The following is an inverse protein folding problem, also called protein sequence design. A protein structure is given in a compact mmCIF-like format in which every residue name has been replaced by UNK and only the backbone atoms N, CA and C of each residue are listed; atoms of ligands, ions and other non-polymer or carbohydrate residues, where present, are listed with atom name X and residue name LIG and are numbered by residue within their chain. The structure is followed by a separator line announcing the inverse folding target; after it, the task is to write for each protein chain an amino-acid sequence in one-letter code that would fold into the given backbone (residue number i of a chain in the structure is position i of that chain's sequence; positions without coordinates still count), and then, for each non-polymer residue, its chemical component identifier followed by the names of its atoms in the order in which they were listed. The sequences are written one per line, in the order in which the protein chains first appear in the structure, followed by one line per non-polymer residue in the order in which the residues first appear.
data_IF_185576381136
#
_entry.id   IF_185576381136
#
_cell.length_a   1.000
_cell.length_b   1.000
_cell.length_c   1.000
_cell.angle_alpha   90.00
_cell.angle_beta   90.00
_cell.angle_gamma   90.00
#
_symmetry.space_group_name_H-M   'P 1'
#
loop_
_entity.id
_entity.type
_entity.pdbx_description
1 polymer ?
#
# COMPACT_ATOMS: atom_id res chain seq x y z
N UNK A 1 -11.08 -19.47 7.21
CA UNK A 1 -10.42 -19.34 8.18
C UNK A 1 -9.91 -19.10 9.55
N UNK A 2 -11.12 -18.72 9.80
CA UNK A 2 -11.40 -18.04 11.23
C UNK A 2 -11.52 -19.49 12.14
N UNK A 3 -11.53 -20.70 12.00
CA UNK A 3 -11.12 -21.77 12.92
C UNK A 3 -9.56 -22.73 12.61
N UNK A 4 -8.83 -21.69 11.20
CA UNK A 4 -7.64 -22.70 11.16
C UNK A 4 -6.88 -21.69 11.61
N UNK A 5 -6.06 -22.42 12.77
CA UNK A 5 -4.81 -22.12 13.74
C UNK A 5 -3.75 -21.44 12.42
N UNK A 6 -3.07 -20.50 12.65
CA UNK A 6 -2.07 -19.79 12.13
C UNK A 6 -0.78 -20.24 12.41
N UNK A 7 -0.47 -21.05 13.23
CA UNK A 7 0.76 -22.21 13.68
C UNK A 7 0.49 -23.09 12.67
N UNK A 8 0.16 -23.75 12.30
CA UNK A 8 -0.54 -24.82 11.61
C UNK A 8 -0.39 -24.31 9.74
N UNK A 9 -0.57 -23.27 9.36
CA UNK A 9 -0.40 -22.27 8.45
C UNK A 9 1.09 -22.56 7.91
N UNK A 10 1.73 -21.88 8.90
CA UNK A 10 2.95 -21.58 8.94
C UNK A 10 3.97 -22.98 8.83
N UNK A 11 3.34 -24.12 9.67
CA UNK A 11 3.78 -25.41 9.76
C UNK A 11 4.16 -26.05 8.18
N UNK A 12 2.51 -25.93 7.42
CA UNK A 12 2.24 -26.09 6.36
C UNK A 12 3.25 -25.69 5.23
N UNK A 13 3.35 -24.44 5.65
CA UNK A 13 4.18 -23.69 4.48
C UNK A 13 5.46 -24.06 4.42
N UNK A 14 6.22 -23.97 5.47
CA UNK A 14 7.64 -24.75 6.13
C UNK A 14 7.91 -26.32 5.68
N UNK A 15 6.83 -27.23 6.23
CA UNK A 15 7.37 -28.13 6.16
C UNK A 15 6.79 -29.44 5.06
N UNK A 16 5.56 -28.41 4.37
CA UNK A 16 4.80 -29.10 3.42
C UNK A 16 4.71 -28.84 2.13
N UNK A 17 5.51 -27.32 1.86
CA UNK A 17 5.88 -26.87 0.71
C UNK A 17 7.01 -27.32 0.39
N UNK A 18 7.52 -28.23 -0.63
CA UNK A 18 8.49 -28.59 -1.07
C UNK A 18 9.58 -27.32 -1.53
N UNK A 19 9.41 -26.22 -2.14
CA UNK A 19 10.10 -25.44 -2.40
C UNK A 19 9.06 -23.96 -2.76
N UNK A 20 9.44 -22.88 -1.61
CA UNK A 20 8.52 -21.76 -1.82
C UNK A 20 8.99 -20.53 -3.17
N UNK A 21 8.47 -20.20 -3.80
CA UNK A 21 8.71 -19.62 -4.64
C UNK A 21 9.19 -18.10 -3.95
N UNK A 22 10.34 -17.28 -4.50
CA UNK A 22 10.26 -16.10 -3.70
C UNK A 22 10.52 -14.95 -4.73
N UNK A 23 9.61 -14.32 -5.48
CA UNK A 23 9.99 -13.70 -6.62
C UNK A 23 10.71 -12.47 -6.62
N UNK A 24 11.95 -12.15 -6.43
CA UNK A 24 12.71 -10.94 -6.03
C UNK A 24 12.88 -10.01 -7.23
N UNK A 25 12.22 -8.04 -6.38
CA UNK A 25 12.69 -7.44 -7.57
C UNK A 25 13.64 -6.34 -6.77
N UNK A 26 14.08 -5.51 -7.27
CA UNK A 26 14.65 -4.69 -7.07
C UNK A 26 13.98 -3.24 -7.21
N UNK A 27 14.02 -2.80 -5.58
CA UNK A 27 13.54 -1.23 -5.31
C UNK A 27 14.68 -0.66 -5.37
N UNK A 28 15.23 0.31 -6.45
CA UNK A 28 15.79 1.18 -6.46
C UNK A 28 16.74 2.01 -5.41
N UNK A 29 17.66 2.42 -5.22
CA UNK A 29 18.41 4.04 -4.56
C UNK A 29 17.42 5.01 -4.73
N UNK A 30 17.49 5.77 -4.21
CA UNK A 30 16.25 7.07 -4.66
C UNK A 30 14.63 6.93 -5.04
N UNK A 31 14.40 5.44 -4.66
CA UNK A 31 12.80 5.42 -5.05
C UNK A 31 12.40 5.86 -3.81
N UNK A 32 10.65 6.17 -4.23
CA UNK A 32 10.30 6.93 -3.31
C UNK A 32 9.13 6.21 -3.36
N UNK A 33 8.68 6.74 -1.56
CA UNK A 33 7.13 5.66 -1.25
C UNK A 33 6.21 6.72 -0.57
N UNK A 34 4.95 6.69 -1.28
CA UNK A 34 4.12 7.87 -0.23
C UNK A 34 3.02 6.55 0.63
N UNK A 35 3.55 7.50 1.54
CA UNK A 35 2.67 6.78 2.59
C UNK A 35 1.40 7.81 3.41
N UNK A 36 0.01 7.61 3.20
CA UNK A 36 -0.92 8.51 3.58
C UNK A 36 -1.85 8.24 4.71
N UNK A 37 -1.54 9.22 5.67
CA UNK A 37 -2.63 9.36 7.32
C UNK A 37 -3.63 9.94 7.16
N UNK A 38 -4.93 9.65 7.49
CA UNK A 38 -6.35 10.17 7.30
C UNK A 38 -5.47 11.17 8.63
N UNK A 39 -5.74 12.51 8.28
CA UNK A 39 -5.92 13.39 9.40
C UNK A 39 -7.36 13.13 10.22
N UNK A 40 -7.04 13.54 11.41
CA UNK A 40 -8.47 13.99 12.16
C UNK A 40 -9.56 15.67 12.48
N UNK A 41 -9.85 15.27 11.32
CA UNK A 41 -10.78 16.56 11.24
C UNK A 41 -9.41 17.29 10.07
N UNK A 42 -9.50 18.53 10.96
CA UNK A 42 -8.09 19.76 10.46
C UNK A 42 -6.64 19.96 11.30
N UNK A 43 -6.82 18.84 11.98
CA UNK A 43 -5.57 18.54 13.35
C UNK A 43 -4.39 18.15 11.92
N UNK A 44 -3.37 18.91 12.01
CA UNK A 44 -1.82 18.81 11.37
C UNK A 44 -0.94 17.60 11.62
N UNK A 45 -0.35 16.78 11.65
CA UNK A 45 0.57 15.82 12.52
C UNK A 45 1.81 16.87 12.68
N UNK A 46 2.41 16.28 13.88
CA UNK A 46 3.66 17.21 14.46
C UNK A 46 5.05 16.61 14.18
N UNK A 47 5.08 15.41 13.97
CA UNK A 47 6.48 14.33 13.95
C UNK A 47 5.83 13.47 13.03
N UNK A 48 7.40 13.16 12.36
CA UNK A 48 7.39 12.20 11.11
C UNK A 48 6.83 11.11 11.70
N UNK A 49 7.21 10.61 12.85
CA UNK A 49 6.95 9.33 13.32
C UNK A 49 5.32 9.25 13.40
N UNK A 50 4.60 9.94 13.41
CA UNK A 50 3.09 9.61 13.70
C UNK A 50 2.63 9.59 11.93
N UNK A 51 4.11 9.73 11.15
CA UNK A 51 3.56 9.46 9.74
C UNK A 51 4.35 8.11 9.19
N UNK A 52 5.39 7.45 9.72
CA UNK A 52 5.88 6.52 9.84
C UNK A 52 5.06 5.26 10.49
N UNK A 53 5.34 4.02 10.41
CA UNK A 53 4.55 2.92 11.27
C UNK A 53 4.45 3.26 12.88
N UNK A 54 3.91 2.53 13.73
CA UNK A 54 3.03 2.78 14.75
C UNK A 54 4.41 2.60 15.82
N UNK A 55 4.60 3.45 16.63
CA UNK A 55 5.91 2.85 17.69
C UNK A 55 5.51 3.22 19.09
N UNK A 56 3.73 3.46 18.89
CA UNK A 56 3.46 3.31 20.46
C UNK A 56 2.82 2.10 21.00
N UNK A 57 3.71 1.56 21.62
CA UNK A 57 3.04 0.40 22.59
C UNK A 57 2.53 -0.09 22.99
N UNK A 58 1.32 1.09 23.71
CA UNK A 58 -0.11 0.71 24.40
C UNK A 58 -0.93 0.31 22.91
N UNK A 59 -0.59 1.18 21.95
CA UNK A 59 -1.50 1.01 20.31
C UNK A 59 -1.01 -0.39 19.94
N UNK A 60 -0.09 -0.81 19.90
CA UNK A 60 0.84 -1.98 19.27
C UNK A 60 -0.34 -3.06 20.30
N UNK A 61 0.34 -3.10 21.58
CA UNK A 61 -0.67 -3.94 22.45
C UNK A 61 -1.79 -4.23 22.21
N UNK A 62 -2.54 -3.12 22.43
CA UNK A 62 -4.05 -3.01 22.93
C UNK A 62 -5.00 -3.05 21.43
N UNK A 63 -4.46 -2.36 20.21
CA UNK A 63 -5.93 -2.22 19.03
C UNK A 63 -4.84 -2.54 17.77
N UNK A 64 -3.95 -3.17 17.78
CA UNK A 64 -3.37 -4.01 16.98
C UNK A 64 -3.56 -5.43 16.82
N UNK A 65 -4.91 -5.57 16.99
CA UNK A 65 -5.69 -6.94 16.95
C UNK A 65 -5.43 -8.24 16.02
N UNK A 66 -5.77 -7.37 14.84
CA UNK A 66 -6.08 -7.84 13.46
C UNK A 66 -4.72 -8.27 12.76
N UNK A 67 -5.16 -9.31 11.70
CA UNK A 67 -4.28 -9.87 10.84
C UNK A 67 -4.30 -8.63 9.85
N UNK A 68 -2.65 -8.44 8.88
CA UNK A 68 -3.09 -7.71 7.93
C UNK A 68 -2.95 -8.04 6.45
N UNK A 69 -2.82 -7.50 5.86
CA UNK A 69 -2.19 -8.78 4.29
C UNK A 69 -0.21 -9.20 4.35
N UNK A 70 0.14 -8.17 5.05
CA UNK A 70 1.56 -8.21 5.79
C UNK A 70 1.89 -8.39 7.10
N UNK A 71 1.34 -8.60 7.86
CA UNK A 71 1.45 -8.60 9.03
C UNK A 71 0.14 -9.34 10.17
N UNK A 72 1.01 -10.00 11.72
CA UNK A 72 0.35 -10.79 12.53
C UNK A 72 -0.60 -9.42 13.19
N UNK A 73 -1.54 -9.93 14.16
CA UNK A 73 -1.61 -9.19 15.68
C UNK A 73 0.02 -8.64 15.91
N UNK A 74 -0.20 -7.32 16.59
CA UNK A 74 0.94 -6.69 17.25
C UNK A 74 2.16 -6.55 16.73
N UNK A 75 2.34 -6.46 15.54
CA UNK A 75 3.44 -6.50 14.56
C UNK A 75 3.20 -5.21 13.85
N UNK A 76 3.58 -3.68 14.10
CA UNK A 76 3.66 -2.93 13.43
C UNK A 76 4.49 -2.80 11.87
N UNK A 77 3.82 -2.84 10.86
CA UNK A 77 4.41 -2.34 9.86
C UNK A 77 4.61 -1.25 8.85
N UNK A 78 5.71 -0.60 8.26
CA UNK A 78 5.34 0.71 7.29
C UNK A 78 4.52 -0.02 5.83
N UNK A 79 3.57 0.78 5.81
CA UNK A 79 2.81 0.61 4.35
C UNK A 79 2.50 1.76 3.79
N UNK A 80 2.90 1.47 2.26
CA UNK A 80 2.78 3.04 1.45
C UNK A 80 2.89 2.44 0.24
N UNK A 81 3.20 3.19 -1.09
CA UNK A 81 2.47 2.95 -2.03
C UNK A 81 4.32 3.31 -3.49
N UNK A 82 3.68 2.64 -4.00
CA UNK A 82 5.24 3.14 -5.00
C UNK A 82 4.76 3.43 -6.76
N UNK A 83 5.21 4.08 -7.33
CA UNK A 83 4.63 4.61 -8.88
C UNK A 83 4.46 3.16 -9.57
N UNK A 84 3.65 3.19 -10.37
CA UNK A 84 3.69 1.73 -11.77
C UNK A 84 3.33 3.22 -12.80
N UNK A 85 3.78 2.11 -14.09
CA UNK A 85 3.91 3.03 -15.64
C UNK A 85 1.89 3.07 -16.03
N UNK A 86 0.98 2.81 -15.09
CA UNK A 86 0.01 3.24 -14.93
C UNK A 86 -0.43 4.27 -14.32
N UNK A 87 0.06 4.18 -13.13
CA UNK A 87 -0.57 5.11 -11.93
C UNK A 87 1.28 5.82 -11.64
N UNK A 88 1.54 6.90 -12.25
CA UNK A 88 2.33 7.63 -11.67
C UNK A 88 2.78 8.63 -10.50
N UNK A 89 1.19 8.95 -9.71
CA UNK A 89 1.45 9.47 -8.58
C UNK A 89 0.42 8.56 -7.65
N UNK A 90 2.39 7.75 -7.36
CA UNK A 90 1.36 6.81 -6.28
C UNK A 90 0.61 7.29 -4.44
N UNK A 91 1.00 8.37 -4.68
CA UNK A 91 -0.16 9.48 -3.72
C UNK A 91 -1.42 8.78 -3.58
N UNK A 92 -1.75 8.90 -4.96
CA UNK A 92 -3.70 8.23 -5.22
C UNK A 92 -3.69 6.71 -4.54
N UNK A 93 -2.88 5.52 -4.73
CA UNK A 93 -2.84 4.64 -4.27
C UNK A 93 -2.91 4.66 -2.69
N UNK A 94 -1.71 5.05 -2.16
CA UNK A 94 -1.91 5.34 -0.50
C UNK A 94 -2.41 5.96 0.03
N UNK A 95 -3.75 7.40 -0.60
CA UNK A 95 -4.79 7.55 -0.28
C UNK A 95 -6.29 6.53 -0.42
N UNK A 96 -5.96 5.92 -1.49
CA UNK A 96 -7.08 4.86 -1.90
C UNK A 96 -6.73 3.45 -0.66
N UNK A 97 -6.33 3.23 -0.42
CA UNK A 97 -5.86 2.32 0.86
C UNK A 97 -6.35 2.80 2.07
N UNK A 98 -6.29 3.60 2.46
CA UNK A 98 -6.76 4.63 3.48
C UNK A 98 -8.06 4.98 3.61
N UNK A 99 -8.54 5.71 2.47
CA UNK A 99 -10.12 6.13 2.75
C UNK A 99 -11.00 5.36 2.38
N UNK A 100 -12.05 5.30 3.34
CA UNK A 100 -13.17 4.48 3.40
C UNK A 100 -14.08 4.96 2.08
N UNK A 101 -13.71 6.55 1.74
CA UNK A 101 -14.68 6.32 0.64
C UNK A 101 -14.11 5.89 -1.01
N UNK A 102 -12.88 5.58 -1.01
CA UNK A 102 -12.79 5.17 -1.91
C UNK A 102 -12.94 3.12 -2.01
N UNK A 103 -13.31 2.89 -1.04
CA UNK A 103 -14.04 1.36 -0.98
C UNK A 103 -15.49 1.85 -0.90
N UNK A 104 -16.12 2.43 -0.77
CA UNK A 104 -17.37 2.65 -1.01
C UNK A 104 -17.64 3.36 -2.48
N UNK A 105 -18.39 2.67 -3.37
CA UNK A 105 -18.21 2.81 -4.91
C UNK A 105 -19.92 4.36 -4.46
N UNK A 106 -20.46 4.03 -3.97
CA UNK A 106 -21.43 5.16 -3.53
C UNK A 106 -21.52 6.11 -2.42
N UNK A 107 -19.99 6.31 -2.60
CA UNK A 107 -19.22 7.26 -0.83
C UNK A 107 -19.90 8.48 -1.54
N UNK A 108 -20.05 9.37 -1.08
CA UNK A 108 -19.82 11.15 -1.01
C UNK A 108 -19.41 11.58 -0.11
N UNK A 109 -18.32 12.34 -0.42
CA UNK A 109 -18.00 13.82 0.76
C UNK A 109 -17.56 14.76 -0.24
N UNK A 110 -18.56 16.00 -0.25
CA UNK A 110 -18.22 16.75 -1.12
C UNK A 110 -17.34 18.28 0.22
N UNK A 111 -17.34 18.11 1.55
CA UNK A 111 -16.73 18.46 2.57
C UNK A 111 -15.17 18.29 2.12
N UNK A 112 -14.81 17.28 1.72
CA UNK A 112 -13.19 16.92 1.29
C UNK A 112 -12.49 15.96 2.81
N UNK A 113 -12.01 14.86 2.85
CA UNK A 113 -11.14 14.41 3.48
C UNK A 113 -10.04 14.47 3.34
N UNK A 114 -9.46 14.97 5.16
CA UNK A 114 -8.13 15.47 4.84
C UNK A 114 -7.22 14.43 5.17
N UNK A 115 -6.37 14.25 4.49
CA UNK A 115 -5.03 13.10 4.47
C UNK A 115 -3.82 13.92 4.02
N UNK A 116 -2.68 13.49 5.21
CA UNK A 116 -1.39 13.37 5.43
C UNK A 116 -0.54 12.44 4.51
N UNK A 117 0.31 13.14 3.35
CA UNK A 117 1.05 12.20 2.33
C UNK A 117 2.21 12.64 2.91
N UNK A 118 3.02 11.69 3.61
CA UNK A 118 4.38 11.28 3.83
C UNK A 118 5.47 10.89 2.76
N UNK A 119 6.25 11.45 1.73
CA UNK A 119 7.01 10.67 0.80
C UNK A 119 8.31 10.17 1.33
N UNK A 120 8.80 8.86 1.54
CA UNK A 120 10.08 8.58 1.76
C UNK A 120 10.91 7.93 0.72
N UNK A 121 12.12 8.09 0.54
CA UNK A 121 13.21 7.75 -0.15
C UNK A 121 14.19 6.51 0.53
N UNK A 122 14.82 5.74 -0.70
CA UNK A 122 15.38 4.63 -0.34
C UNK A 122 16.78 5.20 -0.20
N UNK A 123 17.63 4.72 0.80
CA UNK A 123 18.62 5.21 0.70
C UNK A 123 19.95 3.98 0.16
N UNK A 124 19.38 3.41 -0.47
CA UNK A 124 20.33 1.86 -1.12
C UNK A 124 19.16 1.28 -2.01
N UNK A 125 19.53 0.88 -2.89
CA UNK A 125 19.18 -0.48 -3.42
C UNK A 125 18.67 -1.50 -2.11
N UNK A 126 16.79 -2.33 -2.51
CA UNK A 126 16.37 -2.83 -1.23
C UNK A 126 15.90 -4.09 -1.83
N UNK A 127 16.05 -5.24 -2.40
CA UNK A 127 15.47 -6.41 -2.26
C UNK A 127 13.93 -6.42 -2.03
N UNK A 128 12.98 -6.68 -3.14
CA UNK A 128 11.80 -6.65 -1.90
C UNK A 128 11.29 -7.86 -2.87
N UNK A 129 9.99 -8.65 -2.43
CA UNK A 129 9.46 -10.01 -3.00
C UNK A 129 8.34 -8.86 -3.91
N UNK A 130 8.37 -9.67 -4.73
CA UNK A 130 6.75 -9.59 -5.65
C UNK A 130 5.30 -10.74 -5.55
N UNK A 131 4.34 -10.32 -4.37
CA UNK A 131 2.97 -11.26 -4.12
C UNK A 131 2.22 -9.85 -5.46
N UNK A 132 1.95 -10.04 -6.43
CA UNK A 132 1.63 -9.27 -7.57
C UNK A 132 0.99 -9.54 -8.73
N UNK A 133 1.03 -11.19 -8.61
CA UNK A 133 0.66 -12.15 -9.91
C UNK A 133 -0.75 -12.73 -9.66
N UNK A 134 -1.50 -11.91 -8.93
CA UNK A 134 -3.20 -12.21 -8.79
C UNK A 134 -3.63 -12.25 -10.35
N UNK A 135 -4.33 -13.46 -10.58
CA UNK A 135 -4.81 -13.40 -12.17
C UNK A 135 -5.60 -12.22 -12.91
N UNK A 136 -6.05 -11.30 -12.55
CA UNK A 136 -7.26 -9.86 -12.74
C UNK A 136 -5.91 -8.93 -12.73
N UNK A 137 -4.51 -8.67 -12.16
CA UNK A 137 -3.69 -8.15 -12.11
C UNK A 137 -3.00 -8.03 -13.32
N UNK A 138 -2.44 -9.73 -13.41
CA UNK A 138 -1.90 -10.06 -14.49
C UNK A 138 -2.30 -9.62 -15.87
N UNK A 139 -4.24 -9.52 -16.03
CA UNK A 139 -4.74 -9.23 -17.33
C UNK A 139 -4.71 -7.81 -17.60
N UNK A 140 -5.06 -6.98 -16.54
CA UNK A 140 -5.14 -6.00 -16.45
C UNK A 140 -3.76 -4.42 -16.42
N UNK A 141 -3.18 -5.48 -16.08
CA UNK A 141 -1.94 -4.52 -15.54
C UNK A 141 -0.54 -5.10 -16.61
N UNK A 142 -0.02 -3.94 -17.55
CA UNK A 142 1.10 -4.37 -18.37
C UNK A 142 2.78 -4.58 -17.81
N UNK A 143 2.73 -3.63 -16.49
CA UNK A 143 4.14 -4.13 -15.88
C UNK A 143 3.70 -5.49 -14.72
N UNK A 144 2.63 -5.44 -14.55
CA UNK A 144 2.97 -7.17 -13.69
C UNK A 144 2.23 -8.68 -14.83
N UNK A 145 2.34 -8.14 -15.69
CA UNK A 145 2.31 -9.03 -16.35
C UNK A 145 3.75 -9.33 -17.23
N UNK A 146 4.15 -8.60 -17.54
CA UNK A 146 5.68 -8.50 -17.92
C UNK A 146 6.55 -8.92 -16.91
N UNK A 147 6.50 -8.57 -15.22
CA UNK A 147 7.24 -9.10 -14.31
C UNK A 147 6.92 -10.79 -14.05
N UNK A 148 5.63 -10.72 -14.05
CA UNK A 148 4.97 -12.70 -14.21
C UNK A 148 6.19 -13.52 -15.13
N UNK A 149 5.93 -12.80 -16.83
CA UNK A 149 6.69 -13.66 -17.89
C UNK A 149 8.53 -13.96 -17.73
N UNK A 150 9.03 -12.52 -16.77
CA UNK A 150 10.41 -12.71 -16.76
C UNK A 150 10.29 -13.75 -15.55
N UNK A 151 9.34 -13.30 -14.33
CA UNK A 151 9.91 -14.90 -13.09
C UNK A 151 10.06 -16.10 -13.74
N UNK A 152 8.93 -16.23 -14.53
CA UNK A 152 8.80 -17.50 -15.69
C UNK A 152 10.34 -18.08 -16.08
N UNK A 153 10.02 -17.13 -16.60
CA UNK A 153 11.53 -17.61 -17.48
C UNK A 153 12.49 -17.72 -17.34
N UNK A 154 12.82 -16.64 -16.04
CA UNK A 154 14.34 -16.91 -14.84
C UNK A 154 13.70 -18.14 -14.02
N UNK A 155 12.85 -19.01 -13.54
CA UNK A 155 12.12 -20.03 -12.76
C UNK A 155 12.72 -21.15 -13.24
N UNK A 156 12.35 -21.18 -15.13
CA UNK A 156 12.71 -21.83 -16.49
C UNK A 156 14.26 -22.17 -16.37
N UNK A 157 15.00 -20.83 -16.81
CA UNK A 157 16.44 -20.91 -16.88
C UNK A 157 17.34 -21.43 -15.47
N UNK A 158 16.60 -20.73 -14.45
CA UNK A 158 17.35 -21.90 -13.19
C UNK A 158 16.98 -23.42 -12.71
N UNK A 159 16.63 -23.50 -14.01
CA UNK A 159 16.51 -25.48 -13.50
C UNK A 159 15.10 -25.62 -12.86
N UNK A 160 13.97 -24.92 -12.56
CA UNK A 160 12.96 -25.06 -11.65
C UNK A 160 12.53 -26.73 -11.94
N UNK A 161 12.48 -27.86 -11.32
CA UNK A 161 11.90 -29.23 -11.79
C UNK A 161 10.44 -29.06 -11.94
N UNK A 162 9.74 -27.70 -11.14
CA UNK A 162 8.09 -28.12 -11.45
C UNK A 162 7.86 -26.47 -11.70
N UNK A 163 7.70 -25.90 -12.95
CA UNK A 163 7.82 -24.81 -13.37
C UNK A 163 6.19 -24.42 -13.37
N UNK A 164 4.99 -25.14 -13.35
CA UNK A 164 3.75 -25.20 -13.07
C UNK A 164 3.21 -25.21 -11.85
N UNK A 165 3.97 -25.72 -10.86
CA UNK A 165 4.50 -25.66 -9.36
C UNK A 165 4.27 -24.25 -8.99
N UNK A 166 5.56 -23.65 -9.61
CA UNK A 166 6.30 -22.11 -9.31
C UNK A 166 4.91 -21.67 -9.96
N UNK A 167 4.51 -21.44 -10.89
CA UNK A 167 3.60 -20.22 -11.44
C UNK A 167 2.76 -20.36 -10.79
N UNK A 168 1.48 -21.49 -10.54
CA UNK A 168 0.68 -21.47 -9.75
C UNK A 168 0.75 -21.33 -7.98
N UNK A 169 1.55 -21.51 -7.76
CA UNK A 169 1.75 -20.63 -6.36
C UNK A 169 2.52 -19.34 -6.10
N UNK A 170 3.18 -18.77 -7.27
CA UNK A 170 2.87 -17.47 -7.34
C UNK A 170 1.64 -16.90 -7.22
N UNK A 171 0.72 -17.06 -8.16
CA UNK A 171 -0.62 -16.29 -8.28
C UNK A 171 -1.64 -17.13 -7.02
N UNK A 172 -1.29 -18.16 -6.63
CA UNK A 172 -2.21 -18.42 -5.29
C UNK A 172 -1.94 -17.52 -4.21
N UNK A 173 -0.81 -17.38 -4.11
CA UNK A 173 -0.13 -16.53 -3.04
C UNK A 173 -0.72 -14.93 -3.50
N UNK A 174 -0.55 -14.09 -4.33
CA UNK A 174 -0.94 -13.03 -4.69
C UNK A 174 -2.48 -12.59 -4.98
N UNK A 175 -2.98 -14.01 -5.23
CA UNK A 175 -4.77 -14.15 -4.87
C UNK A 175 -5.03 -13.99 -3.15
N UNK A 176 -4.13 -14.04 -1.92
CA UNK A 176 -4.43 -14.27 -0.84
C UNK A 176 -4.32 -12.79 -0.62
N UNK A 177 -3.52 -11.84 -1.18
CA UNK A 177 -3.04 -10.64 -1.10
C UNK A 177 -4.16 -9.71 -1.42
N UNK A 178 -4.83 -10.09 -2.79
CA UNK A 178 -6.00 -9.64 -3.61
C UNK A 178 -7.30 -9.25 -2.98
N UNK A 179 -7.77 -11.02 -2.20
CA UNK A 179 -9.19 -11.08 -1.59
C UNK A 179 -9.70 -9.91 -1.47
N UNK A 180 -10.95 -9.93 -1.95
CA UNK A 180 -12.36 -9.05 -0.76
C UNK A 180 -12.63 -10.03 0.59
N UNK A 181 -11.83 -9.31 1.79
CA UNK A 181 -11.79 -9.75 3.28
C UNK A 181 -13.65 -9.45 3.53
N UNK A 182 -13.94 -10.96 4.09
CA UNK A 182 -15.12 -10.83 5.11
C UNK A 182 -14.50 -10.94 6.34
N UNK A 183 -13.49 -11.27 6.94
CA UNK A 183 -12.95 -11.25 7.91
C UNK A 183 -11.24 -11.06 7.97
N UNK A 184 -10.41 -10.33 9.16
CA UNK A 184 -9.15 -10.12 8.90
C UNK A 184 -8.54 -11.41 9.13
N UNK A 185 -9.10 -12.40 9.36
CA UNK A 185 -8.66 -13.92 9.41
C UNK A 185 -8.53 -14.32 8.23
N UNK A 186 -8.94 -13.96 7.27
CA UNK A 186 -8.93 -13.95 5.36
C UNK A 186 -7.18 -14.27 5.58
N UNK A 187 -6.29 -12.99 6.07
CA UNK A 187 -5.20 -12.73 5.78
C UNK A 187 -3.98 -14.03 6.26
N UNK A 188 -4.74 -14.41 6.72
CA UNK A 188 -3.27 -15.35 7.73
C UNK A 188 -2.45 -16.07 6.54
N UNK A 189 -3.15 -16.19 6.08
CA UNK A 189 -2.08 -17.50 4.70
C UNK A 189 -1.02 -16.17 3.89
N UNK A 190 -1.65 -14.79 3.72
CA UNK A 190 -0.77 -14.17 3.06
C UNK A 190 0.27 -13.39 4.64
N UNK A 191 -0.28 -13.10 5.65
CA UNK A 191 0.76 -12.86 6.60
C UNK A 191 1.49 -13.94 6.80
N UNK A 192 1.41 -14.87 6.75
CA UNK A 192 2.43 -15.94 7.30
C UNK A 192 2.98 -16.23 5.89
N UNK A 193 3.08 -15.93 4.53
CA UNK A 193 4.35 -15.61 3.83
C UNK A 193 4.94 -14.95 3.96
N UNK A 194 4.48 -13.69 4.00
CA UNK A 194 5.25 -12.50 4.66
C UNK A 194 6.27 -12.69 5.67
N UNK A 195 5.96 -13.20 6.96
CA UNK A 195 6.78 -13.96 7.49
C UNK A 195 7.94 -14.46 7.30
N UNK A 196 7.21 -15.31 6.61
CA UNK A 196 8.26 -16.68 5.69
C UNK A 196 9.89 -15.94 5.13
N UNK A 197 8.85 -14.91 4.22
CA UNK A 197 9.65 -14.56 3.12
C UNK A 197 10.77 -13.35 3.48
N UNK A 198 10.25 -12.92 4.67
CA UNK A 198 11.03 -11.35 5.44
C UNK A 198 12.24 -12.16 6.38
N UNK A 199 11.79 -13.63 6.79
CA UNK A 199 13.63 -14.57 7.44
C UNK A 199 14.71 -14.45 6.42
N UNK A 200 14.41 -13.64 5.29
CA UNK A 200 15.24 -14.41 4.61
C UNK A 200 16.60 -12.88 4.57
N UNK A 201 17.73 -13.45 4.79
CA UNK A 201 18.70 -11.66 5.23
C UNK A 201 18.56 -10.55 4.33
N UNK A 202 18.25 -11.00 2.91
CA UNK A 202 18.62 -9.99 2.31
C UNK A 202 17.50 -9.60 1.67
N UNK A 203 16.02 -10.16 2.01
CA UNK A 203 14.75 -9.38 1.91
C UNK A 203 14.28 -8.27 2.76
N UNK A 204 14.07 -7.16 2.27
CA UNK A 204 13.79 -5.64 2.96
C UNK A 204 12.17 -5.71 3.10
N UNK A 205 11.30 -6.46 2.24
CA UNK A 205 10.06 -5.67 2.52
C UNK A 205 9.37 -6.84 0.88
N UNK A 206 7.84 -6.51 1.45
CA UNK A 206 6.99 -7.18 -0.03
C UNK A 206 6.10 -6.35 -0.63
N UNK A 207 6.46 -5.57 -1.97
CA UNK A 207 5.13 -5.35 -3.09
C UNK A 207 4.22 -6.50 -3.81
N UNK A 208 3.00 -5.62 -3.77
CA UNK A 208 1.53 -6.31 -3.80
C UNK A 208 0.52 -5.02 -4.25
N UNK A 209 -0.34 -5.93 -4.99
CA UNK A 209 -0.86 -4.58 -5.93
C UNK A 209 -2.03 -4.31 -4.94
N UNK A 210 -2.49 -2.85 -5.46
CA UNK A 210 -3.39 -2.13 -4.65
C UNK A 210 -4.97 -2.71 -5.45
N UNK A 211 -5.71 -3.63 -4.52
CA UNK A 211 -7.48 -4.01 -4.70
C UNK A 211 -8.00 -2.37 -5.18
N UNK A 212 -7.79 -1.38 -4.12
CA UNK A 212 -8.59 -0.49 -4.00
C UNK A 212 -8.71 0.63 -5.39
N UNK A 213 -7.46 0.45 -6.03
CA UNK A 213 -7.21 1.36 -7.05
C UNK A 213 -7.32 0.41 -8.50
N UNK A 214 -8.34 -1.04 -8.28
CA UNK A 214 -8.08 -1.84 -9.70
C UNK A 214 -7.22 -2.47 -9.99
N UNK A 215 -5.94 -2.86 -9.35
CA UNK A 215 -4.19 -3.24 -9.69
C UNK A 215 -4.03 -1.77 -10.14
N UNK A 216 -4.03 -1.06 -10.53
CA UNK A 216 -3.41 -0.35 -11.28
C UNK A 216 -1.85 0.48 -10.40
N UNK A 217 -2.06 0.65 -9.32
CA UNK A 217 -1.49 0.83 -8.04
C UNK A 217 -0.22 -0.31 -7.62
N UNK A 218 0.53 0.31 -6.83
CA UNK A 218 0.90 -0.81 -6.14
C UNK A 218 1.85 -0.69 -5.24
N UNK A 219 1.14 -1.36 -3.95
CA UNK A 219 1.71 -1.34 -2.59
C UNK A 219 2.76 -1.70 -2.23
N UNK A 220 3.49 -0.92 -1.03
CA UNK A 220 5.01 -1.98 -0.69
C UNK A 220 4.58 -1.74 1.02
N UNK A 221 5.71 -2.95 1.56
CA UNK A 221 5.33 -3.08 3.14
C UNK A 221 6.50 -3.30 3.44
N UNK A 222 6.79 -2.78 4.58
CA UNK A 222 8.44 -2.70 5.20
C UNK A 222 8.77 -3.23 6.58
N UNK A 223 9.49 -4.18 7.30
CA UNK A 223 9.48 -3.87 8.67
C UNK A 223 10.01 -2.83 9.23
N UNK A 224 9.95 -2.28 10.83
CA UNK A 224 10.24 -1.15 11.28
C UNK A 224 11.87 -0.85 11.04
N UNK A 225 12.74 -2.15 10.97
CA UNK A 225 13.85 -1.58 10.97
C UNK A 225 14.38 -1.25 9.66
N UNK A 226 14.06 -2.17 8.34
CA UNK A 226 13.94 -1.28 7.32
C UNK A 226 13.94 -0.33 7.27
N UNK A 227 12.63 0.57 7.55
CA UNK A 227 12.09 2.04 7.78
C UNK A 227 13.61 2.75 8.72
N UNK A 228 13.46 2.49 9.48
CA UNK A 228 14.76 3.35 10.15
C UNK A 228 16.18 3.43 9.58
N UNK A 229 16.43 2.18 9.25
CA UNK A 229 17.69 1.99 8.69
C UNK A 229 17.81 3.08 7.07
N UNK A 230 17.03 2.33 6.27
CA UNK A 230 16.78 2.74 4.73
C UNK A 230 16.05 3.58 4.07
N UNK A 231 15.12 4.06 5.00
CA UNK A 231 14.49 5.14 4.39
C UNK A 231 14.60 6.44 4.98
N UNK A 232 14.46 7.62 4.31
CA UNK A 232 14.68 8.79 4.81
C UNK A 232 13.37 9.86 4.44
N UNK A 233 12.64 10.63 5.19
CA UNK A 233 11.42 11.62 4.96
C UNK A 233 11.77 12.56 4.27
N UNK A 234 11.20 12.59 2.75
CA UNK A 234 11.71 13.67 1.63
C UNK A 234 11.21 15.25 2.06
N UNK A 235 9.51 14.58 2.19
CA UNK A 235 8.45 15.64 2.17
C UNK A 235 7.50 15.29 2.98
N UNK A 236 6.49 16.53 3.44
CA UNK A 236 4.87 15.83 3.71
C UNK A 236 4.08 17.27 3.16
N UNK A 237 2.97 16.72 3.01
CA UNK A 237 2.43 17.52 2.21
C UNK A 237 0.68 17.04 2.60
N UNK A 238 -0.05 18.21 3.20
CA UNK A 238 -2.06 17.43 2.84
C UNK A 238 -2.30 17.85 1.53
N UNK A 239 -3.56 16.88 1.39
CA UNK A 239 -4.62 16.87 0.37
C UNK A 239 -6.05 16.57 1.13
N UNK A 240 -6.47 17.01 0.01
CA UNK A 240 -8.35 17.16 0.37
C UNK A 240 -8.67 15.89 -0.75
N UNK A 241 -9.46 14.58 -0.19
CA UNK A 241 -9.80 13.64 -1.05
C UNK A 241 -11.39 14.60 -1.23
N UNK A 242 -12.12 14.61 -2.73
CA UNK A 242 -13.55 14.94 -2.78
C UNK A 242 -13.99 13.89 -3.48
N UNK A 243 -15.35 13.11 -3.51
CA UNK A 243 -15.69 12.78 -3.75
C UNK A 243 -17.55 12.50 -4.17
N UNK A 244 -17.85 11.37 -5.09
CA UNK A 244 -19.09 11.44 -5.53
C UNK A 244 -18.90 10.06 -6.22
N UNK A 245 -20.41 9.67 -6.68
CA UNK A 245 -20.57 8.50 -6.91
C UNK A 245 -19.81 8.24 -8.35
N UNK A 246 -19.65 9.08 -9.19
CA UNK A 246 -18.87 9.07 -10.61
C UNK A 246 -17.47 9.67 -10.63
N UNK A 247 -17.29 10.82 -9.47
CA UNK A 247 -15.93 11.50 -9.64
C UNK A 247 -15.29 11.56 -8.50
N UNK A 248 -14.20 11.54 -8.39
CA UNK A 248 -12.93 11.70 -7.22
C UNK A 248 -11.69 12.88 -7.68
N UNK A 249 -11.74 13.67 -6.87
CA UNK A 249 -10.31 14.64 -7.05
C UNK A 249 -9.60 14.60 -5.63
N UNK A 250 -8.78 14.95 -6.06
CA UNK A 250 -7.25 15.15 -5.03
C UNK A 250 -6.86 15.91 -5.05
N UNK A 251 -7.22 16.87 -3.74
CA UNK A 251 -6.54 18.65 -4.11
C UNK A 251 -5.58 18.97 -3.48
N UNK A 252 -4.21 19.64 -3.81
CA UNK A 252 -3.30 19.95 -2.68
C UNK A 252 -4.27 20.99 -1.57
N UNK A 253 -3.42 20.94 -0.30
CA UNK A 253 -3.76 22.01 0.82
C UNK A 253 -2.40 22.82 1.38
N UNK A 254 -1.69 21.75 1.84
CA UNK A 254 -0.79 22.55 3.06
C UNK A 254 0.34 21.34 2.27
N UNK A 255 1.63 22.17 2.77
CA UNK A 255 2.72 21.80 2.73
C UNK A 255 3.65 21.86 4.03
N UNK A 256 4.64 20.65 4.36
CA UNK A 256 5.29 20.87 5.42
C UNK A 256 6.90 21.42 5.06
N UNK A 257 7.28 22.65 6.33
CA UNK A 257 8.24 23.11 5.49
C UNK A 257 9.66 22.63 6.22
N UNK A 258 10.19 21.94 7.05
CA UNK A 258 11.07 21.69 7.81
C UNK A 258 11.21 20.40 7.99
N UNK A 259 10.71 18.87 7.21
CA UNK A 259 10.62 17.62 7.54
C UNK A 259 11.88 16.95 7.42
N UNK A 260 13.27 18.01 6.85
CA UNK A 260 14.35 17.55 6.94
C UNK A 260 15.22 17.63 8.23
N UNK A 261 14.58 19.20 8.45
CA UNK A 261 15.75 19.51 9.28
C UNK A 261 14.99 19.93 10.65
N UNK A 262 13.41 19.32 11.02
CA UNK A 262 13.29 19.25 11.79
C UNK A 262 12.41 18.40 12.41
N UNK A 263 12.06 17.18 11.83
CA UNK A 263 11.58 15.80 11.97
C UNK A 263 10.27 15.67 13.06
N UNK A 264 10.67 15.87 13.97
CA UNK A 264 9.75 15.63 15.47
C UNK A 264 9.10 17.17 15.52
N UNK A 265 9.47 18.74 14.75
CA UNK A 265 8.23 19.26 15.33
C UNK A 265 8.23 20.23 13.93
N UNK A 266 6.97 19.39 13.12
CA UNK A 266 6.75 19.51 11.70
C UNK A 266 5.77 21.32 11.44
N UNK A 267 6.61 22.19 10.69
CA UNK A 267 5.88 23.36 10.19
C UNK A 267 5.08 23.59 8.81
N UNK A 268 3.63 23.63 9.24
CA UNK A 268 2.68 24.11 8.34
C UNK A 268 2.31 24.98 7.40
N UNK A 269 2.51 25.12 5.87
CA UNK A 269 2.20 26.57 5.89
C UNK A 269 1.12 25.95 4.63
N UNK A 270 0.10 27.14 4.18
CA UNK A 270 -0.79 26.41 3.01
C UNK A 270 0.43 26.62 1.89
N UNK A 271 0.15 25.55 0.74
CA UNK A 271 0.77 25.52 -0.66
C UNK A 271 0.22 26.81 -1.68
N UNK A 272 1.42 26.93 -2.56
CA UNK A 272 1.27 28.17 -3.18
C UNK A 272 0.15 28.24 -3.76
N UNK A 273 -0.46 29.74 -4.30
CA UNK A 273 -2.26 29.59 -5.03
C UNK A 273 -2.17 28.95 -6.22
N UNK A 274 -1.05 28.64 -7.13
CA UNK A 274 -1.26 28.59 -8.53
C UNK A 274 -0.99 26.88 -8.68
N UNK A 275 -0.65 26.23 -6.77
CA UNK A 275 -1.02 24.77 -7.20
C UNK A 275 -2.13 24.27 -6.11
N UNK A 276 -2.80 25.12 -5.76
CA UNK A 276 -4.19 25.40 -5.16
C UNK A 276 -5.09 24.77 -5.93
N UNK A 277 -6.32 23.82 -5.95
CA UNK A 277 -7.15 23.54 -6.58
C UNK A 277 -8.22 24.52 -6.13
N UNK A 278 -8.74 25.90 -6.80
CA UNK A 278 -9.52 26.66 -6.73
C UNK A 278 -10.96 26.15 -6.18
N UNK A 279 -11.80 26.91 -5.22
CA UNK A 279 -13.29 26.29 -4.61
C UNK A 279 -14.37 26.72 -6.20
N UNK A 280 -14.16 27.69 -6.66
CA UNK A 280 -15.00 27.58 -7.52
C UNK A 280 -15.23 26.18 -8.81
N UNK A 281 -13.70 25.76 -9.40
CA UNK A 281 -13.64 24.53 -9.57
C UNK A 281 -14.05 23.24 -8.97
N UNK A 282 -14.03 23.04 -7.50
CA UNK A 282 -14.57 21.83 -7.07
C UNK A 282 -16.10 22.25 -6.71
N UNK A 283 -16.41 23.04 -7.07
CA UNK A 283 -18.02 23.13 -7.37
C UNK A 283 -18.68 22.94 -8.48
N UNK A 284 -17.63 23.41 -9.43
CA UNK A 284 -18.18 23.04 -10.68
C UNK A 284 -17.88 21.63 -11.31
N UNK A 285 -17.07 20.78 -10.61
CA UNK A 285 -16.71 19.55 -10.77
C UNK A 285 -17.46 18.77 -10.71
N UNK A 286 -17.72 19.09 -9.32
CA UNK A 286 -18.90 17.94 -8.86
C UNK A 286 -20.81 18.76 -8.60
N UNK A 287 -20.60 19.72 -9.43
CA UNK A 287 -22.40 20.54 -9.57
C UNK A 287 -23.45 19.33 -10.10
N UNK A 288 -23.17 18.25 -10.12
CA UNK A 288 -23.68 17.16 -10.26
C UNK A 288 -24.14 16.16 -8.56
N UNK A 289 -23.55 16.95 -7.32
CA UNK A 289 -23.74 16.56 -6.18
C UNK A 289 -23.52 15.39 -5.38
N UNK A 290 -24.04 15.05 -4.85
CA UNK A 290 -24.15 13.41 -4.04
C UNK A 290 -25.20 12.34 -5.46
N UNK A 291 -26.44 13.51 -5.91
CA UNK A 291 -27.64 12.93 -6.30
C UNK A 291 -27.11 11.57 -6.96
N UNK A 292 -28.02 10.15 -6.67
CA UNK A 292 -27.99 9.12 -7.85
C UNK A 292 -29.10 9.23 -8.47
N UNK A 293 -29.94 9.54 -9.22
CA UNK A 293 -30.25 8.99 -10.35
C UNK A 293 -29.72 7.58 -11.03
N UNK A 294 -30.29 6.73 -10.38
CA UNK A 294 -29.75 5.20 -11.08
C UNK A 294 -29.88 5.58 -12.66
N UNK A 295 -28.53 5.29 -13.07
CA UNK A 295 -28.30 5.16 -14.79
C UNK A 295 -29.27 3.88 -14.76
N UNK A 296 -30.53 3.79 -15.26
CA UNK A 296 -31.40 2.70 -15.72
C UNK A 296 -30.70 2.73 -17.60
N UNK A 297 -29.58 2.36 -17.78
CA UNK A 297 -29.22 1.38 -19.00
C UNK A 297 -28.00 0.52 -18.86
#
# INVERSE_FOLDING_TARGET
MEEVDYDYIMDVLKNSVRKIPIPIAKLHQYATIDRARKNDEEKLFTDIDQLSYIKDKDIIDNYLTEFGRANKPHEPMFYGAISSSVLDKQRVTAIAETSKLFQDRNGCNLKGELYTISRWETKSELLVVEVVFASEAIKVNPDIKKAFEKQTEFAKEAGADDLEFYTDFLVFISEQFARETKSHNDYKIAAAYTELVLKHPDICGVIFPSVQTRFLGVNVVFPPEVVDKELIPLFTTTQKLYKNPKKTLIANHKKCLNVKENPHNLEWQDTEEQYLTKQEYIDEYFKDGCDTSPNTR
#
